data_IF_101971895422
#
_entry.id   IF_101971895422
#
_cell.length_a   1.000
_cell.length_b   1.000
_cell.length_c   1.000
_cell.angle_alpha   90.00
_cell.angle_beta   90.00
_cell.angle_gamma   90.00
#
_symmetry.space_group_name_H-M   'P 1'
#
loop_
_entity.id
_entity.type
_entity.pdbx_description
1 polymer ?
#
# COMPACT_ATOMS: atom_id res chain seq x y z
N UNK A 1 -5.89 -8.01 -2.90
CA UNK A 1 -6.00 -7.06 -4.20
C UNK A 1 -4.25 -7.00 -4.34
N UNK A 2 -3.66 -6.81 -5.85
CA UNK A 2 -2.69 -6.57 -6.30
C UNK A 2 -2.28 -4.97 -5.94
N UNK A 3 -1.31 -4.78 -5.35
CA UNK A 3 -1.08 -3.23 -5.47
C UNK A 3 -0.12 -3.20 -6.42
N UNK A 4 -0.04 -2.01 -7.11
CA UNK A 4 1.09 -1.76 -8.12
C UNK A 4 2.40 -1.45 -7.67
N UNK A 5 3.91 -1.76 -8.09
CA UNK A 5 4.76 -1.35 -7.02
C UNK A 5 5.91 -2.17 -7.38
N UNK A 6 6.85 -1.66 -6.38
CA UNK A 6 8.08 -2.78 -6.32
C UNK A 6 7.94 -4.22 -5.60
N UNK A 7 6.77 -4.24 -4.67
CA UNK A 7 6.34 -5.14 -3.88
C UNK A 7 5.07 -5.99 -4.54
N UNK A 8 4.83 -5.60 -5.74
CA UNK A 8 3.28 -6.59 -6.35
C UNK A 8 3.26 -7.80 -6.34
N UNK A 9 4.41 -8.57 -6.63
CA UNK A 9 4.72 -9.94 -6.36
C UNK A 9 4.56 -10.33 -4.74
N UNK A 10 4.57 -9.67 -3.70
CA UNK A 10 4.49 -10.05 -2.52
C UNK A 10 3.17 -9.87 -1.61
N UNK A 11 2.32 -9.35 -2.28
CA UNK A 11 1.01 -9.21 -1.67
C UNK A 11 -0.03 -10.10 -2.61
N UNK A 12 -1.26 -10.21 -1.12
CA UNK A 12 -2.34 -11.22 -1.44
C UNK A 12 -2.08 -12.72 -0.58
N UNK A 13 -2.67 -13.61 -1.02
CA UNK A 13 -2.61 -15.15 -0.24
C UNK A 13 -1.32 -15.64 -0.21
N UNK A 14 0.18 -15.15 -1.34
CA UNK A 14 0.97 -15.33 -1.35
C UNK A 14 1.94 -14.44 -0.90
N UNK A 15 1.58 -13.52 0.09
CA UNK A 15 2.51 -12.74 0.73
C UNK A 15 3.52 -13.56 1.79
N UNK A 16 4.96 -13.25 1.86
CA UNK A 16 5.68 -14.05 2.77
C UNK A 16 5.83 -13.62 3.89
N UNK A 17 5.32 -12.16 4.08
CA UNK A 17 4.24 -11.50 5.28
C UNK A 17 3.05 -11.28 5.89
N UNK A 18 2.81 -11.41 7.41
CA UNK A 18 1.81 -11.32 7.75
C UNK A 18 1.24 -12.71 7.65
N UNK A 19 -0.09 -12.85 8.29
CA UNK A 19 -1.04 -14.01 8.43
C UNK A 19 -1.99 -13.81 6.93
N UNK A 20 -2.00 -15.21 7.11
CA UNK A 20 -3.50 -15.74 5.96
C UNK A 20 -4.31 -15.79 6.50
N UNK A 21 -5.68 -15.48 5.81
CA UNK A 21 -7.32 -15.08 6.70
C UNK A 21 -7.27 -16.44 7.99
N UNK A 22 -7.01 -17.74 7.09
CA UNK A 22 -7.03 -19.47 7.78
C UNK A 22 -6.23 -19.12 9.16
N UNK A 23 -5.11 -18.49 8.99
CA UNK A 23 -4.37 -18.39 10.40
C UNK A 23 -4.80 -17.47 11.19
N UNK A 24 -5.17 -15.89 10.77
CA UNK A 24 -6.02 -14.91 11.43
C UNK A 24 -7.36 -16.18 12.34
N UNK A 25 -7.88 -16.65 12.05
CA UNK A 25 -9.02 -17.37 12.28
C UNK A 25 -8.73 -18.04 13.34
N UNK A 26 -7.16 -19.16 12.83
CA UNK A 26 -6.42 -20.08 13.70
C UNK A 26 -5.95 -19.29 15.41
N UNK A 27 -5.55 -17.86 15.48
CA UNK A 27 -5.21 -17.35 16.33
C UNK A 27 -6.38 -16.72 16.92
N UNK A 28 -7.41 -16.61 16.03
CA UNK A 28 -8.49 -15.84 17.20
C UNK A 28 -9.46 -16.82 17.84
N UNK A 29 -9.89 -18.49 17.17
CA UNK A 29 -10.15 -19.50 18.02
C UNK A 29 -9.23 -19.59 19.21
N UNK A 30 -7.76 -19.82 19.05
CA UNK A 30 -6.89 -20.22 19.80
C UNK A 30 -6.73 -19.09 21.11
N UNK A 31 -7.00 -17.54 21.08
CA UNK A 31 -7.10 -16.88 21.53
C UNK A 31 -8.91 -16.96 22.34
N UNK A 32 -9.55 -17.18 21.98
CA UNK A 32 -10.69 -17.58 22.64
C UNK A 32 -10.63 -18.61 23.71
N UNK A 33 -10.79 -19.62 23.35
CA UNK A 33 -9.96 -21.29 24.18
C UNK A 33 -9.23 -20.46 25.35
N UNK A 34 -8.18 -19.90 25.36
CA UNK A 34 -7.49 -19.41 26.24
C UNK A 34 -7.95 -18.35 27.21
N UNK A 35 -9.11 -17.83 26.72
CA UNK A 35 -9.34 -16.68 27.69
C UNK A 35 -8.86 -14.93 27.41
N UNK A 36 -7.56 -15.35 26.57
CA UNK A 36 -7.11 -14.11 26.12
C UNK A 36 -7.40 -13.15 24.55
N UNK A 37 -9.01 -13.67 24.66
CA UNK A 37 -9.46 -12.55 23.24
C UNK A 37 -9.19 -10.93 23.88
N UNK A 38 -9.43 -10.74 24.54
CA UNK A 38 -9.27 -9.52 25.11
C UNK A 38 -8.29 -8.80 25.20
N UNK A 39 -7.42 -9.65 24.44
CA UNK A 39 -5.85 -8.81 24.10
C UNK A 39 -5.55 -8.44 22.75
N UNK A 40 -6.45 -8.66 21.78
CA UNK A 40 -6.72 -8.26 20.39
C UNK A 40 -6.96 -7.28 20.11
N UNK A 41 -6.44 -6.12 20.35
CA UNK A 41 -6.90 -4.49 20.52
C UNK A 41 -6.05 -4.04 19.36
N UNK A 42 -5.71 -4.38 18.59
CA UNK A 42 -4.52 -3.54 17.19
C UNK A 42 -4.89 -4.69 16.08
N UNK A 43 -5.16 -3.87 14.95
CA UNK A 43 -4.77 -4.70 13.58
C UNK A 43 -3.99 -4.00 12.96
N UNK A 44 -3.04 -4.42 12.17
CA UNK A 44 -2.24 -4.07 11.68
C UNK A 44 -2.06 -4.59 9.90
N UNK A 45 -1.98 -4.03 8.94
CA UNK A 45 -2.30 -3.93 7.87
C UNK A 45 -1.06 -2.92 6.93
N UNK A 46 0.05 -3.72 6.36
CA UNK A 46 0.88 -2.57 5.59
C UNK A 46 0.54 -2.46 4.41
N UNK A 47 -0.02 -1.10 3.51
CA UNK A 47 -0.66 -0.76 2.49
C UNK A 47 0.61 -1.20 1.18
N UNK A 48 1.62 -0.81 1.65
CA UNK A 48 2.74 -0.93 0.51
C UNK A 48 4.02 0.00 0.92
N UNK A 49 4.72 0.61 0.32
CA UNK A 49 5.47 1.57 -0.03
C UNK A 49 5.42 2.27 -1.31
N UNK A 50 5.83 3.59 -1.02
CA UNK A 50 5.81 4.72 -2.40
C UNK A 50 4.36 4.08 -2.92
N UNK A 51 2.99 4.09 -3.04
CA UNK A 51 2.03 4.04 -2.98
C UNK A 51 1.44 5.76 -3.94
N UNK A 52 1.57 5.34 -5.15
CA UNK A 52 1.74 6.60 -6.45
C UNK A 52 -0.10 6.89 -6.55
N UNK A 53 -0.85 6.17 -6.06
CA UNK A 53 -2.55 6.55 -6.81
C UNK A 53 -3.03 6.32 -5.45
N UNK A 54 -4.00 7.14 -5.29
CA UNK A 54 -4.74 7.95 -4.17
C UNK A 54 -5.55 6.17 -4.03
N UNK A 55 -6.23 6.19 -5.26
CA UNK A 55 -7.26 4.99 -5.46
C UNK A 55 -6.71 3.82 -4.89
N UNK A 56 -5.27 3.40 -4.99
CA UNK A 56 -4.97 2.34 -4.40
C UNK A 56 -5.06 2.48 -3.03
N UNK A 57 -4.82 3.58 -2.23
CA UNK A 57 -5.03 3.97 -0.94
C UNK A 57 -6.51 3.77 -0.31
N UNK A 58 -6.84 3.92 -1.10
CA UNK A 58 -8.21 3.98 -0.49
C UNK A 58 -8.66 2.42 -0.85
N UNK A 59 -8.81 1.66 -1.60
CA UNK A 59 -8.50 0.17 -1.94
C UNK A 59 -8.20 -0.55 -0.93
N UNK A 60 -6.77 -0.07 -0.70
CA UNK A 60 -6.32 -0.97 0.89
C UNK A 60 -6.57 -0.52 1.73
N UNK A 61 -7.18 0.33 2.22
CA UNK A 61 -8.24 1.01 3.39
C UNK A 61 -9.23 0.34 3.56
N UNK A 62 -9.98 0.35 2.47
CA UNK A 62 -11.20 -0.29 2.60
C UNK A 62 -11.15 -2.00 3.03
N UNK A 63 -10.16 -2.68 2.42
CA UNK A 63 -9.96 -3.53 2.84
C UNK A 63 -9.55 -4.10 3.99
N UNK A 64 -8.45 -2.98 4.67
CA UNK A 64 -8.67 -3.15 5.91
C UNK A 64 -9.74 -3.05 6.92
N UNK A 65 -10.71 -2.68 6.61
CA UNK A 65 -11.81 -1.94 7.38
C UNK A 65 -12.72 -3.36 6.87
N UNK A 66 -12.87 -4.06 6.26
CA UNK A 66 -13.79 -5.19 5.96
C UNK A 66 -12.81 -6.64 6.94
N UNK A 67 -11.40 -6.16 7.06
CA UNK A 67 -11.05 -7.61 8.03
C UNK A 67 -10.64 -7.00 9.57
N UNK A 68 -10.92 -5.72 9.87
CA UNK A 68 -11.23 -4.82 11.45
C UNK A 68 -13.19 -5.42 11.59
N UNK A 69 -13.47 -5.43 10.54
CA UNK A 69 -15.11 -5.81 10.70
C UNK A 69 -15.39 -7.03 11.23
N UNK A 70 -14.86 -7.89 10.48
CA UNK A 70 -14.91 -9.36 10.49
C UNK A 70 -14.33 -10.15 11.51
N UNK A 71 -13.03 -9.74 11.88
CA UNK A 71 -12.16 -9.95 13.78
C UNK A 71 -13.24 -9.12 14.61
N UNK A 72 -13.81 -8.09 14.24
CA UNK A 72 -14.56 -7.27 15.63
C UNK A 72 -15.69 -8.76 15.73
N UNK A 73 -16.55 -9.03 14.74
CA UNK A 73 -17.72 -9.91 15.00
C UNK A 73 -17.41 -10.97 15.52
N UNK A 74 -16.25 -11.83 15.51
CA UNK A 74 -15.39 -12.67 16.28
C UNK A 74 -15.56 -12.53 17.65
N UNK A 75 -15.43 -11.07 17.90
CA UNK A 75 -15.63 -10.93 20.21
C UNK A 75 -14.26 -10.38 20.21
N UNK A 76 -13.43 -10.09 19.12
CA UNK A 76 -12.39 -9.20 19.64
C UNK A 76 -12.32 -7.37 19.59
N UNK A 77 -11.78 -7.19 21.07
CA UNK A 77 -12.16 -5.54 20.98
C UNK A 77 -11.48 -4.65 20.17
N UNK A 78 -11.16 -4.95 18.86
CA UNK A 78 -10.11 -4.44 18.16
C UNK A 78 -10.43 -2.28 18.21
N UNK A 79 -9.40 -1.80 18.71
CA UNK A 79 -9.06 -0.37 19.24
C UNK A 79 -8.44 0.20 18.63
N UNK A 80 -7.45 -0.14 17.79
CA UNK A 80 -6.61 0.19 16.69
C UNK A 80 -6.91 -0.08 15.47
N UNK A 81 -6.56 0.46 14.73
CA UNK A 81 -6.46 0.36 13.00
C UNK A 81 -5.32 1.02 12.42
N UNK A 82 -3.84 -0.28 12.44
CA UNK A 82 -2.47 0.18 11.76
C UNK A 82 -2.74 -0.11 10.76
N UNK A 83 -2.60 1.20 9.63
CA UNK A 83 -2.49 0.88 8.28
C UNK A 83 -0.88 0.45 7.86
N UNK A 84 -0.31 0.44 8.83
CA UNK A 84 1.46 0.75 8.03
C UNK A 84 2.05 1.91 7.82
N UNK A 85 2.93 1.66 6.49
CA UNK A 85 3.16 2.40 5.62
C UNK A 85 2.71 2.77 4.15
N UNK A 86 2.85 3.33 3.06
CA UNK A 86 2.62 3.57 1.88
C UNK A 86 2.00 4.96 1.52
N UNK A 87 2.22 6.14 2.28
CA UNK A 87 2.26 7.70 2.14
C UNK A 87 3.60 7.81 1.24
N UNK A 88 3.26 8.23 -0.06
CA UNK A 88 4.56 8.47 -1.04
C UNK A 88 5.17 9.55 -1.00
N UNK A 89 6.32 10.00 -1.64
CA UNK A 89 6.64 11.63 -1.97
C UNK A 89 6.80 11.51 -3.19
N UNK A 90 6.50 13.14 -3.80
CA UNK A 90 6.98 13.42 -5.24
C UNK A 90 8.16 14.13 -5.10
N UNK A 91 8.71 12.73 -5.21
CA UNK A 91 10.76 13.40 -6.03
C UNK A 91 10.90 14.03 -6.91
N UNK A 92 10.08 14.03 -7.96
CA UNK A 92 10.09 14.61 -9.35
C UNK A 92 8.81 15.83 -9.57
N UNK A 93 8.51 16.59 -8.67
CA UNK A 93 7.09 17.78 -8.68
C UNK A 93 5.71 17.32 -9.84
N UNK A 94 5.88 16.25 -9.88
CA UNK A 94 5.08 15.98 -11.65
C UNK A 94 3.68 15.69 -10.86
N UNK A 95 3.31 15.92 -9.48
CA UNK A 95 1.93 15.45 -9.18
C UNK A 95 1.31 14.34 -9.57
N UNK A 96 2.22 13.46 -10.62
CA UNK A 96 1.22 11.83 -10.82
C UNK A 96 1.59 10.84 -10.16
N UNK A 97 0.25 10.00 -10.78
CA UNK A 97 0.78 8.48 -10.47
C UNK A 97 1.82 7.62 -11.09
N UNK A 98 2.91 7.99 -10.42
CA UNK A 98 4.37 7.88 -11.29
C UNK A 98 5.15 6.96 -10.21
N UNK A 99 6.41 6.20 -10.67
CA UNK A 99 7.37 4.94 -9.72
C UNK A 99 7.95 6.55 -8.43
N UNK A 100 8.18 7.51 -9.06
CA UNK A 100 8.96 8.61 -8.07
C UNK A 100 7.92 9.77 -8.36
N UNK A 101 6.63 9.60 -8.12
CA UNK A 101 5.54 11.10 -8.17
C UNK A 101 4.53 10.35 -7.24
N UNK A 102 3.46 11.35 -6.60
CA UNK A 102 2.39 10.80 -6.36
C UNK A 102 1.26 11.66 -6.98
N UNK A 103 0.09 11.33 -7.01
CA UNK A 103 -1.00 11.98 -7.51
C UNK A 103 -2.02 12.22 -6.66
N UNK A 104 -1.66 12.93 -5.26
CA UNK A 104 -2.34 13.45 -4.14
C UNK A 104 -1.37 14.06 -3.35
N UNK A 105 -1.87 15.18 -2.19
CA UNK A 105 -1.40 15.51 -1.15
C UNK A 105 -1.21 14.90 -0.20
N UNK A 106 -0.93 15.27 1.48
CA UNK A 106 -0.95 14.84 1.99
C UNK A 106 -2.64 14.75 2.68
N UNK A 107 -3.03 16.54 2.46
CA UNK A 107 -4.81 16.34 3.12
C UNK A 107 -5.45 15.83 2.59
N UNK A 108 -5.61 15.39 0.86
CA UNK A 108 -6.25 13.85 0.18
C UNK A 108 -5.22 12.77 0.99
N UNK A 109 -4.69 12.28 1.19
CA UNK A 109 -4.39 10.96 1.74
C UNK A 109 -4.69 10.96 2.98
N UNK A 110 -4.78 12.10 4.33
CA UNK A 110 -5.54 12.07 5.32
C UNK A 110 -7.18 11.99 5.29
N UNK A 111 -7.64 12.44 4.11
CA UNK A 111 -9.01 12.51 4.06
C UNK A 111 -9.89 11.45 3.63
N UNK A 112 -9.27 10.98 2.38
CA UNK A 112 -9.10 9.76 1.71
C UNK A 112 -9.37 8.34 3.33
N UNK A 113 -8.43 8.42 3.58
CA UNK A 113 -8.00 7.67 4.91
C UNK A 113 -9.13 7.47 6.05
N UNK A 114 -9.49 9.09 6.29
CA UNK A 114 -10.52 9.01 7.55
C UNK A 114 -11.85 8.94 7.07
N UNK A 115 -12.49 9.29 5.64
CA UNK A 115 -13.69 9.22 5.31
C UNK A 115 -14.00 8.01 5.09
N UNK A 116 -13.09 6.84 4.49
CA UNK A 116 -12.95 5.58 3.99
C UNK A 116 -13.06 4.58 5.53
N UNK A 117 -12.25 4.59 6.31
CA UNK A 117 -12.79 3.98 7.50
C UNK A 117 -14.00 4.59 8.56
N UNK A 118 -14.29 5.70 8.29
CA UNK A 118 -15.98 6.08 8.77
C UNK A 118 -16.87 5.53 7.98
N UNK A 119 -17.00 5.49 6.26
CA UNK A 119 -18.56 5.02 6.17
C UNK A 119 -18.22 3.44 6.14
N UNK A 120 -16.89 2.65 5.56
CA UNK A 120 -16.70 1.17 5.99
C UNK A 120 -17.42 1.18 7.15
N UNK A 121 -16.89 1.42 8.37
CA UNK A 121 -17.14 0.97 9.68
C UNK A 121 -18.57 1.73 10.00
N UNK A 122 -19.57 2.50 9.66
CA UNK A 122 -20.55 2.83 10.03
C UNK A 122 -21.44 1.69 8.98
N UNK A 123 -20.97 1.56 7.84
CA UNK A 123 -21.86 0.42 7.61
C UNK A 123 -22.21 -0.93 8.04
N UNK A 124 -21.23 -1.01 9.02
CA UNK A 124 -20.83 -2.18 9.95
C UNK A 124 -21.20 -1.83 11.35
N UNK A 125 -21.79 -0.95 12.06
CA UNK A 125 -22.24 -0.33 13.12
C UNK A 125 -21.02 -0.82 14.25
N UNK A 126 -19.88 -0.04 13.81
CA UNK A 126 -18.95 -0.45 14.88
C UNK A 126 -18.35 0.78 14.85
N UNK A 127 -17.98 0.97 15.87
CA UNK A 127 -17.11 1.68 16.38
C UNK A 127 -15.47 1.93 15.84
N UNK A 128 -15.47 3.60 15.59
CA UNK A 128 -14.07 4.06 15.01
C UNK A 128 -13.12 3.95 15.55
N UNK A 129 -12.03 3.05 15.36
CA UNK A 129 -11.10 3.22 16.07
C UNK A 129 -10.03 3.91 16.16
N UNK A 130 -8.81 4.01 16.44
CA UNK A 130 -7.67 5.16 16.45
C UNK A 130 -6.96 4.41 14.99
N UNK A 131 -7.13 5.21 14.49
CA UNK A 131 -5.96 5.04 12.96
C UNK A 131 -4.68 5.39 13.33
N UNK A 132 -3.83 4.32 13.05
CA UNK A 132 -2.07 4.68 13.02
C UNK A 132 -1.70 4.44 11.38
N UNK A 133 -0.93 5.28 11.07
CA UNK A 133 0.07 4.78 10.00
C UNK A 133 1.58 5.17 10.57
N UNK A 134 2.18 4.77 9.49
CA UNK A 134 4.03 4.28 9.90
C UNK A 134 4.30 5.43 8.40
N UNK A 135 4.32 6.38 8.73
CA UNK A 135 4.75 7.24 7.31
C UNK A 135 5.72 7.41 7.10
N UNK A 136 7.11 6.91 7.63
CA UNK A 136 8.71 6.64 7.84
C UNK A 136 9.32 7.37 6.39
N UNK A 137 9.12 7.04 4.92
CA UNK A 137 9.74 7.63 3.66
C UNK A 137 9.50 9.00 4.20
N UNK A 138 7.93 9.52 3.95
CA UNK A 138 7.55 10.87 4.02
C UNK A 138 8.08 11.91 5.13
N UNK A 139 8.19 11.30 6.04
CA UNK A 139 9.27 11.60 7.35
C UNK A 139 10.80 12.77 7.14
N UNK A 140 10.92 11.71 6.19
CA UNK A 140 12.65 11.67 6.03
C UNK A 140 13.06 11.73 4.54
N UNK A 141 12.84 11.76 3.46
CA UNK A 141 13.00 11.48 2.19
C UNK A 141 13.41 13.17 2.07
N UNK A 142 13.48 13.95 2.32
CA UNK A 142 13.95 15.17 2.34
C UNK A 142 15.49 15.56 3.15
N UNK A 143 15.20 14.51 4.40
CA UNK A 143 16.47 14.81 4.98
C UNK A 143 17.98 15.00 4.53
N UNK A 144 17.88 14.29 3.47
CA UNK A 144 19.50 13.73 3.09
C UNK A 144 19.50 13.85 1.67
N UNK A 145 20.57 14.40 0.65
CA UNK A 145 20.91 14.25 -0.75
C UNK A 145 21.98 13.54 -1.21
N UNK A 146 22.06 12.61 -2.10
CA UNK A 146 23.22 11.68 -2.98
C UNK A 146 23.87 13.20 -3.93
N UNK A 147 25.11 13.93 -4.04
CA UNK A 147 25.39 14.41 -5.07
C UNK A 147 26.24 13.49 -5.21
N UNK A 148 26.43 13.67 -6.66
CA UNK A 148 27.94 12.64 -7.65
C UNK A 148 27.84 13.03 -8.99
N UNK A 149 29.08 13.13 -9.49
CA UNK A 149 29.10 13.62 -10.92
C UNK A 149 29.10 12.24 -11.52
N UNK A 150 28.73 12.78 -13.20
CA UNK A 150 28.66 12.14 -13.79
C UNK A 150 30.33 11.39 -14.52
N UNK A 151 30.52 10.32 -14.31
CA UNK A 151 32.48 10.03 -14.41
C UNK A 151 31.82 9.34 -16.18
N UNK A 152 30.51 8.81 -16.76
CA UNK A 152 30.90 8.29 -18.16
C UNK A 152 29.39 8.30 -18.75
N UNK A 153 29.27 8.07 -19.91
CA UNK A 153 28.09 8.42 -21.11
C UNK A 153 28.03 7.40 -21.90
N UNK A 154 27.21 6.83 -22.31
CA UNK A 154 27.50 5.21 -23.23
C UNK A 154 26.68 6.00 -24.27
N UNK A 155 26.70 6.95 -25.49
CA UNK A 155 25.87 7.11 -26.35
C UNK A 155 25.78 6.17 -27.44
N UNK A 156 24.27 5.66 -27.95
CA UNK A 156 23.72 4.55 -28.59
C UNK A 156 23.27 5.55 -29.95
N UNK A 157 24.63 5.92 -30.68
CA UNK A 157 24.43 6.66 -32.20
C UNK A 157 24.11 5.02 -32.93
N UNK A 158 22.19 4.38 -32.90
CA UNK A 158 21.88 3.85 -34.24
C UNK A 158 22.63 4.67 -35.34
N UNK A 159 23.07 4.42 -35.92
CA UNK A 159 23.12 4.64 -37.66
C UNK A 159 21.83 4.46 -38.37
N UNK A 160 21.23 5.35 -38.95
CA UNK A 160 20.54 5.30 -39.35
C UNK A 160 20.43 4.52 -40.52
N UNK A 161 20.67 3.33 -40.70
CA UNK A 161 20.65 2.35 -41.69
C UNK A 161 18.92 2.21 -42.41
N UNK A 162 19.07 2.68 -43.17
CA UNK A 162 17.61 3.05 -44.41
C UNK A 162 17.80 1.54 -44.86
N UNK A 163 16.95 1.23 -44.10
CA UNK A 163 16.23 -0.73 -43.75
C UNK A 163 14.90 -0.80 -44.99
N UNK A 164 15.71 -0.91 -45.95
CA UNK A 164 14.20 -1.40 -46.83
C UNK A 164 13.73 -2.40 -46.20
N UNK A 165 12.35 -2.12 -45.59
CA UNK A 165 11.74 -3.24 -45.03
C UNK A 165 10.84 -3.61 -46.45
N UNK A 166 11.52 -5.33 -46.74
CA UNK A 166 10.61 -5.54 -47.71
C UNK A 166 9.02 -5.99 -46.74
N UNK A 167 8.25 -5.49 -47.90
CA UNK A 167 6.85 -5.63 -47.68
C UNK A 167 6.13 -6.93 -47.14
N UNK A 168 6.65 -7.83 -47.43
CA UNK A 168 6.93 -9.33 -47.24
C UNK A 168 7.27 -10.24 -45.89
N UNK A 169 8.04 -8.69 -45.18
CA UNK A 169 8.41 -9.39 -44.00
C UNK A 169 7.54 -10.09 -42.78
N UNK A 170 8.26 -11.26 -42.44
CA UNK A 170 6.56 -11.99 -41.27
C UNK A 170 6.50 -11.79 -40.03
N UNK A 171 7.17 -10.39 -39.64
CA UNK A 171 7.22 -9.85 -38.81
C UNK A 171 6.08 -8.29 -38.73
N UNK A 172 5.36 -8.27 -40.48
CA UNK A 172 4.47 -6.97 -40.63
C UNK A 172 3.23 -7.80 -40.75
#
# INVERSE_FOLDING_TARGET
>A
NKISGNWSQSSGDRSAFGLSVEQVMNVIKQLKVSGYLKCLILQHSHLGSQIPDIIEIRKATQEACRFFSEISKQGAPLQFLDLGGGLGVDYTGEQKSAFNSINYSLDEYCTNIVETVKYELDQSNLKHPTIVTESGRACIASSSMLIFNILETTNFDGQKTETVIDKDHPLL
#
